data_IF_600885312197
#
_entry.id   IF_600885312197
#
_cell.length_a   1.000
_cell.length_b   1.000
_cell.length_c   1.000
_cell.angle_alpha   90.00
_cell.angle_beta   90.00
_cell.angle_gamma   90.00
#
_symmetry.space_group_name_H-M   'P 1'
#
loop_
_entity.id
_entity.type
_entity.pdbx_description
1 polymer ?
#
# COMPACT_ATOMS: atom_id res chain seq x y z
N UNK A 1 18.90 28.14 9.73
CA UNK A 1 18.90 26.63 9.56
C UNK A 1 18.26 26.24 8.57
N UNK A 2 18.36 25.16 7.53
CA UNK A 2 17.74 24.86 6.53
C UNK A 2 17.10 23.77 7.24
N UNK A 3 15.42 23.97 6.91
CA UNK A 3 14.30 23.19 6.86
C UNK A 3 14.75 21.14 6.92
N UNK A 4 15.66 21.38 6.10
CA UNK A 4 16.69 19.94 5.78
C UNK A 4 17.55 19.63 6.72
N UNK A 5 17.94 20.63 8.13
CA UNK A 5 19.10 20.43 9.20
C UNK A 5 18.60 19.44 9.87
N UNK A 6 16.73 19.68 10.36
CA UNK A 6 16.19 19.02 11.28
C UNK A 6 15.89 18.15 10.90
N UNK A 7 16.03 16.67 9.96
CA UNK A 7 15.30 16.19 10.09
C UNK A 7 16.79 15.04 10.21
N UNK A 8 16.00 14.07 11.04
CA UNK A 8 17.36 12.80 11.39
C UNK A 8 18.05 12.67 10.36
N UNK A 9 19.68 12.35 10.46
CA UNK A 9 20.74 12.58 9.85
C UNK A 9 20.48 10.64 8.90
N UNK A 10 19.65 9.50 9.83
CA UNK A 10 19.62 8.39 9.05
C UNK A 10 18.14 8.63 8.20
N UNK A 11 17.37 9.71 8.45
CA UNK A 11 16.24 9.94 7.44
C UNK A 11 16.46 10.45 6.38
N UNK A 12 17.79 11.42 6.38
CA UNK A 12 18.11 12.52 5.09
C UNK A 12 18.54 11.48 4.17
N UNK A 13 19.32 10.50 3.86
CA UNK A 13 20.02 9.65 2.56
C UNK A 13 18.62 9.12 2.25
N UNK A 14 18.17 8.38 2.43
CA UNK A 14 16.54 7.74 2.00
C UNK A 14 15.60 8.72 1.71
N UNK A 15 15.54 9.57 2.17
CA UNK A 15 14.93 10.75 1.67
C UNK A 15 15.37 11.71 0.16
N UNK A 16 16.68 11.51 -0.23
CA UNK A 16 17.54 12.37 -0.87
C UNK A 16 17.02 11.16 -2.07
N UNK A 17 17.64 10.10 -1.91
CA UNK A 17 17.04 9.01 -2.75
C UNK A 17 15.87 8.95 -3.62
N UNK A 18 14.77 9.16 -2.26
CA UNK A 18 13.24 9.20 -3.21
C UNK A 18 12.84 10.64 -3.82
N UNK A 19 13.58 11.63 -3.45
CA UNK A 19 13.49 12.93 -4.33
C UNK A 19 14.30 12.82 -5.40
N UNK A 20 15.26 11.83 -5.37
CA UNK A 20 16.23 12.08 -6.65
C UNK A 20 14.72 11.72 -7.56
N UNK A 21 13.85 10.50 -7.19
CA UNK A 21 12.91 10.19 -8.49
C UNK A 21 12.06 11.17 -8.56
N UNK A 22 11.72 11.81 -7.52
CA UNK A 22 10.65 12.83 -7.55
C UNK A 22 10.85 14.09 -7.22
N UNK A 23 11.45 14.74 -7.92
CA UNK A 23 11.65 16.48 -7.26
C UNK A 23 11.00 16.55 -6.98
N UNK A 24 10.62 17.75 -5.87
CA UNK A 24 9.56 18.21 -5.28
C UNK A 24 8.71 17.52 -4.91
N UNK A 25 9.03 16.39 -5.00
CA UNK A 25 8.02 14.98 -3.84
C UNK A 25 6.60 15.36 -4.70
N UNK A 26 5.46 14.25 -3.93
CA UNK A 26 4.67 14.05 -4.28
C UNK A 26 3.60 15.90 -4.98
N UNK A 27 3.85 16.67 -4.31
CA UNK A 27 3.45 18.28 -4.22
C UNK A 27 3.85 18.55 -5.98
N UNK A 28 5.23 17.71 -6.04
CA UNK A 28 5.43 18.55 -7.22
C UNK A 28 5.02 17.88 -8.53
N UNK A 29 4.09 17.25 -8.34
CA UNK A 29 3.19 16.26 -9.93
C UNK A 29 1.55 17.18 -8.98
N UNK A 30 1.40 18.57 -10.05
CA UNK A 30 0.32 19.26 -9.66
C UNK A 30 -1.13 18.63 -9.37
N UNK A 31 -1.36 17.91 -10.98
CA UNK A 31 -3.00 16.80 -11.41
C UNK A 31 -2.85 15.55 -10.56
N UNK A 32 -3.84 15.32 -9.84
CA UNK A 32 -4.09 14.25 -8.95
C UNK A 32 -3.96 12.93 -10.06
N UNK A 33 -4.52 12.79 -11.25
CA UNK A 33 -4.39 11.63 -11.80
C UNK A 33 -2.91 11.08 -11.98
N UNK A 34 -2.24 12.55 -12.70
CA UNK A 34 -0.72 11.83 -13.10
C UNK A 34 -0.11 11.43 -11.62
N UNK A 35 -0.19 12.28 -10.46
CA UNK A 35 -0.14 11.92 -9.19
C UNK A 35 -0.14 10.64 -8.85
N UNK A 36 -0.82 10.18 -9.06
CA UNK A 36 -1.27 8.49 -8.52
C UNK A 36 -1.10 7.56 -9.94
N UNK A 37 -0.76 7.97 -11.16
CA UNK A 37 0.46 6.98 -11.97
C UNK A 37 2.02 7.30 -11.39
N UNK A 38 2.14 7.87 -11.06
CA UNK A 38 3.64 8.13 -11.03
C UNK A 38 4.21 7.51 -9.67
N UNK A 39 3.14 7.59 -8.19
CA UNK A 39 3.11 6.51 -7.34
C UNK A 39 2.97 4.96 -7.79
N UNK A 40 1.87 4.77 -8.46
CA UNK A 40 1.47 3.33 -8.89
C UNK A 40 2.50 3.03 -9.42
N UNK A 41 3.20 3.69 -10.50
CA UNK A 41 4.39 3.02 -11.18
C UNK A 41 5.47 3.14 -10.44
N UNK A 42 6.14 4.08 -9.16
CA UNK A 42 7.21 4.21 -8.19
C UNK A 42 6.55 2.50 -7.73
N UNK A 43 5.68 2.53 -6.97
CA UNK A 43 5.42 1.36 -6.04
C UNK A 43 5.90 -0.32 -6.31
N UNK A 44 5.16 -0.31 -8.25
CA UNK A 44 5.23 -1.37 -8.95
C UNK A 44 6.84 -1.78 -9.28
N UNK A 45 7.48 -0.49 -9.07
CA UNK A 45 9.13 -1.06 -9.39
C UNK A 45 9.85 -1.29 -8.37
N UNK A 46 9.17 -0.95 -7.03
CA UNK A 46 9.67 -1.29 -5.88
C UNK A 46 9.24 -2.51 -5.02
N UNK A 47 8.28 -2.54 -6.09
CA UNK A 47 7.32 -4.41 -5.77
C UNK A 47 7.53 -5.51 -6.69
N UNK A 48 8.50 -4.86 -7.72
CA UNK A 48 9.03 -6.19 -8.68
C UNK A 48 10.09 -7.00 -8.48
N UNK A 49 10.23 -7.09 -7.03
CA UNK A 49 11.29 -7.90 -6.54
C UNK A 49 10.66 -9.01 -5.53
N UNK A 50 9.56 -8.45 -4.83
CA UNK A 50 9.53 -9.03 -3.77
C UNK A 50 9.05 -10.34 -4.41
N UNK A 51 9.05 -11.17 -3.23
CA UNK A 51 8.82 -12.86 -3.30
C UNK A 51 7.58 -13.09 -3.19
N UNK A 52 7.18 -13.48 -4.07
CA UNK A 52 6.01 -13.93 -3.29
C UNK A 52 5.91 -15.21 -2.32
N UNK A 53 4.68 -14.99 -1.70
CA UNK A 53 4.38 -15.65 -0.37
C UNK A 53 3.75 -16.31 -0.65
N UNK A 54 4.05 -18.29 -1.11
CA UNK A 54 3.52 -18.81 -0.91
C UNK A 54 2.93 -19.21 -0.07
N UNK A 55 2.40 -19.10 0.86
CA UNK A 55 1.91 -19.42 2.26
C UNK A 55 0.24 -18.52 2.36
N UNK A 56 0.23 -17.61 1.39
CA UNK A 56 -1.18 -17.15 1.39
C UNK A 56 -1.55 -17.16 -0.20
N UNK A 57 -2.76 -16.92 -0.71
CA UNK A 57 -3.74 -16.63 -1.43
C UNK A 57 -4.29 -15.65 -1.58
N UNK A 58 -4.84 -14.93 -2.20
CA UNK A 58 -5.50 -13.59 -2.05
C UNK A 58 -6.90 -13.40 -2.87
N UNK A 59 -7.81 -12.89 -3.10
CA UNK A 59 -9.10 -12.98 -3.97
C UNK A 59 -9.86 -11.77 -3.82
N UNK A 60 -10.40 -10.96 -4.97
CA UNK A 60 -10.67 -9.43 -5.21
C UNK A 60 -12.04 -9.70 -5.15
N UNK A 61 -12.69 -9.26 -4.09
CA UNK A 61 -14.43 -8.90 -4.14
C UNK A 61 -14.42 -7.31 -4.32
N UNK A 62 -16.03 -6.99 -4.71
CA UNK A 62 -16.21 -5.65 -5.18
C UNK A 62 -17.61 -5.25 -4.19
N UNK A 63 -17.77 -5.04 -3.23
CA UNK A 63 -18.44 -4.29 -2.49
C UNK A 63 -18.94 -2.96 -2.73
N UNK A 64 -20.55 -3.16 -2.79
CA UNK A 64 -21.48 -1.82 -3.55
C UNK A 64 -21.19 -0.86 -2.73
N UNK A 65 -21.04 0.41 -3.27
CA UNK A 65 -20.88 1.80 -2.93
C UNK A 65 -21.81 2.17 -2.46
N UNK A 66 -21.78 3.41 -1.67
CA UNK A 66 -22.85 3.81 -0.94
C UNK A 66 -23.84 4.71 -1.35
N UNK A 67 -24.54 5.09 -1.71
CA UNK A 67 -26.09 5.79 -2.92
C UNK A 67 -25.33 6.19 -4.02
N UNK A 68 -25.17 5.13 -4.96
CA UNK A 68 -24.73 4.55 -6.29
C UNK A 68 -23.11 5.26 -6.68
N UNK A 69 -22.18 5.42 -5.69
CA UNK A 69 -20.71 5.56 -5.94
C UNK A 69 -20.51 3.98 -6.86
N UNK A 70 -19.59 4.53 -6.90
CA UNK A 70 -18.60 2.78 -7.86
C UNK A 70 -18.18 2.03 -6.60
N UNK A 71 -18.60 0.84 -6.87
CA UNK A 71 -18.00 -0.39 -5.78
C UNK A 71 -16.43 -0.28 -5.49
N UNK A 72 -16.61 -0.73 -4.08
CA UNK A 72 -15.08 -0.68 -3.59
C UNK A 72 -14.70 -2.05 -3.75
N UNK A 73 -13.61 -2.21 -4.60
CA UNK A 73 -12.41 -3.07 -4.56
C UNK A 73 -11.83 -3.72 -2.98
N UNK A 74 -11.74 -4.86 -2.59
CA UNK A 74 -11.51 -5.52 -1.33
C UNK A 74 -10.95 -6.77 -1.69
N UNK A 75 -9.42 -6.76 -1.23
CA UNK A 75 -8.63 -8.22 -1.56
C UNK A 75 -8.55 -8.82 -0.32
N UNK A 76 -9.26 -9.81 -0.33
CA UNK A 76 -9.11 -10.52 0.78
C UNK A 76 -7.69 -11.87 0.79
N UNK A 77 -6.91 -11.52 1.42
CA UNK A 77 -5.96 -12.47 1.70
C UNK A 77 -6.15 -13.43 2.74
N UNK A 78 -5.67 -15.01 2.46
CA UNK A 78 -5.99 -16.05 2.86
C UNK A 78 -4.84 -16.85 3.53
N UNK A 79 -4.10 -17.65 4.33
CA UNK A 79 -3.42 -18.34 4.72
C UNK A 79 -3.28 -19.74 4.17
N UNK A 80 -2.89 -20.06 2.76
CA UNK A 80 -3.10 -21.50 2.83
C UNK A 80 -3.19 -22.88 3.45
N UNK A 81 -2.54 -22.45 4.89
CA UNK A 81 -2.95 -23.55 5.79
C UNK A 81 -4.42 -23.18 6.73
N UNK A 82 -4.71 -22.30 6.70
CA UNK A 82 -6.47 -21.97 7.35
C UNK A 82 -6.82 -22.95 7.45
N UNK A 83 -7.34 -23.51 8.55
CA UNK A 83 -8.35 -24.37 9.06
C UNK A 83 -9.74 -23.95 9.72
N UNK A 84 -10.82 -23.91 9.77
CA UNK A 84 -11.96 -23.32 10.53
C UNK A 84 -12.14 -21.57 10.20
N UNK A 85 -12.48 -21.18 11.62
CA UNK A 85 -13.27 -19.95 11.45
C UNK A 85 -11.80 -19.19 11.84
N UNK A 86 -11.27 -18.27 11.13
CA UNK A 86 -10.25 -16.91 11.66
C UNK A 86 -10.65 -15.61 12.35
N UNK A 87 -10.16 -15.21 12.99
CA UNK A 87 -10.20 -13.66 12.71
C UNK A 87 -9.71 -12.71 11.42
N UNK A 88 -10.36 -11.81 11.85
CA UNK A 88 -10.46 -11.17 10.45
C UNK A 88 -9.58 -9.48 11.01
N UNK A 89 -9.16 -9.25 9.76
CA UNK A 89 -8.56 -7.84 10.22
C UNK A 89 -8.74 -6.90 8.88
N UNK A 90 -9.39 -5.93 9.07
CA UNK A 90 -9.44 -5.02 7.81
C UNK A 90 -8.63 -4.13 8.43
N UNK A 91 -8.38 -3.81 7.08
CA UNK A 91 -6.74 -2.73 6.84
C UNK A 91 -6.94 -1.95 5.74
N UNK A 92 -7.20 -0.69 6.42
CA UNK A 92 -7.67 0.73 5.04
C UNK A 92 -6.59 1.38 5.16
N UNK A 93 -6.05 0.90 3.58
CA UNK A 93 -4.95 2.01 3.25
C UNK A 93 -5.01 3.50 3.57
N UNK A 94 -3.70 4.56 4.15
CA UNK A 94 -3.55 6.03 3.65
C UNK A 94 -3.06 6.59 2.65
N UNK A 95 -3.02 7.48 2.51
CA UNK A 95 -3.17 8.26 1.23
C UNK A 95 -3.75 9.82 1.30
N UNK A 96 -4.41 9.73 1.90
CA UNK A 96 -5.26 11.20 1.85
C UNK A 96 -6.48 11.12 1.48
N UNK A 97 -7.03 10.42 0.84
CA UNK A 97 -8.01 10.25 0.00
C UNK A 97 -7.64 10.45 -1.63
N UNK A 98 -6.44 10.53 -1.63
CA UNK A 98 -5.72 10.92 -2.73
C UNK A 98 -5.14 10.20 -3.79
N UNK A 99 -3.88 9.49 -2.44
CA UNK A 99 -3.47 8.60 -3.05
C UNK A 99 -3.73 7.05 -2.50
N UNK A 100 -3.09 5.73 -2.71
CA UNK A 100 -3.03 4.55 -2.20
C UNK A 100 -3.36 3.75 -3.10
N UNK A 101 -3.02 1.87 -3.29
CA UNK A 101 -3.55 1.56 -4.01
C UNK A 101 -3.65 -0.17 -2.88
N UNK A 102 -4.80 -0.99 -3.43
CA UNK A 102 -3.89 -2.61 -2.63
C UNK A 102 -2.85 -3.07 -3.09
N UNK A 103 -2.78 -2.85 -4.39
CA UNK A 103 -0.86 -3.28 -4.47
C UNK A 103 -0.07 -2.79 -3.99
N UNK A 104 -0.01 -1.09 -3.23
CA UNK A 104 1.03 -0.57 -2.40
C UNK A 104 0.89 -0.86 -1.31
N UNK A 105 -0.04 -1.39 -0.46
CA UNK A 105 -0.30 -2.10 0.57
C UNK A 105 -0.05 -3.23 0.99
N UNK A 106 0.24 -4.56 -0.14
CA UNK A 106 0.31 -5.72 -0.04
C UNK A 106 1.17 -6.39 0.74
N UNK A 107 2.59 -5.60 0.84
CA UNK A 107 3.90 -5.79 1.64
C UNK A 107 2.82 -5.92 2.89
N UNK A 108 2.48 -4.48 3.39
CA UNK A 108 1.64 -4.21 5.16
C UNK A 108 1.32 -5.51 5.37
N UNK A 109 0.10 -6.13 4.74
CA UNK A 109 -1.20 -6.89 4.66
C UNK A 109 -0.54 -8.40 4.64
N UNK A 110 0.44 -8.55 4.15
CA UNK A 110 1.36 -9.55 4.15
C UNK A 110 2.24 -10.16 5.61
N UNK A 111 2.96 -8.61 6.20
CA UNK A 111 3.25 -8.64 7.28
C UNK A 111 2.42 -9.19 8.65
N UNK A 112 1.58 -8.38 8.33
CA UNK A 112 0.29 -8.42 9.14
C UNK A 112 -0.24 -10.00 9.23
N UNK A 113 -0.26 -10.57 8.14
CA UNK A 113 -0.51 -12.23 8.30
C UNK A 113 0.11 -13.14 8.58
N UNK A 114 1.85 -12.27 8.32
CA UNK A 114 2.70 -13.72 9.03
C UNK A 114 2.65 -13.46 10.53
N UNK A 115 2.62 -12.38 10.89
CA UNK A 115 2.80 -12.19 12.21
C UNK A 115 1.08 -12.50 12.94
N UNK A 116 0.45 -12.82 12.75
CA UNK A 116 -1.33 -13.30 13.29
C UNK A 116 -1.30 -14.43 12.12
N UNK A 117 -2.50 -15.25 13.04
CA UNK A 117 -3.22 -16.74 12.20
C UNK A 117 -4.51 -15.69 11.96
N UNK A 118 -4.43 -14.74 11.43
CA UNK A 118 -5.57 -13.96 10.65
C UNK A 118 -5.72 -13.75 9.55
N UNK A 119 -7.09 -13.85 9.05
CA UNK A 119 -7.10 -13.10 8.01
C UNK A 119 -7.20 -11.87 7.67
N UNK A 120 -6.67 -10.87 6.37
CA UNK A 120 -6.25 -9.53 6.21
C UNK A 120 -7.20 -9.61 5.05
N UNK A 121 -7.83 -8.17 5.13
CA UNK A 121 -8.51 -7.67 4.24
C UNK A 121 -8.28 -6.18 4.04
N UNK A 122 -8.06 -5.87 2.83
CA UNK A 122 -7.51 -4.81 1.97
C UNK A 122 -8.21 -3.95 0.98
#
# INVERSE_FOLDING_TARGET
MNERDRIDPQSREPLEGLLSFMPGGFNGIPDIAARREAVTGLLAAMGADQPVNPNVTHEDHFAPGHNGTPDVRVRVYTPTNAQGKLPGLIYIHGGGMILGSIEGEEASCLAYLASSAAKAFS
#
